data_IF_368756188098
#
_entry.id   IF_368756188098
#
_cell.length_a   1.000
_cell.length_b   1.000
_cell.length_c   1.000
_cell.angle_alpha   90.00
_cell.angle_beta   90.00
_cell.angle_gamma   90.00
#
_symmetry.space_group_name_H-M   'P 1'
#
loop_
_entity.id
_entity.type
_entity.pdbx_description
1 polymer ?
#
# COMPACT_ATOMS: atom_id res chain seq x y z
N UNK A 1 0.13 14.94 10.94
CA UNK A 1 0.82 13.42 11.22
C UNK A 1 2.44 13.68 11.04
N UNK A 2 3.20 12.55 12.37
CA UNK A 2 4.72 12.82 12.34
C UNK A 2 5.05 11.33 11.80
N UNK A 3 5.81 11.50 10.53
CA UNK A 3 6.35 9.94 10.51
C UNK A 3 8.20 10.03 10.41
N UNK A 4 8.19 8.50 10.80
CA UNK A 4 9.83 8.42 10.65
C UNK A 4 10.30 7.66 9.75
N UNK A 5 10.75 8.08 8.39
CA UNK A 5 11.39 6.52 7.37
C UNK A 5 13.10 6.79 8.21
N UNK A 6 13.07 5.17 7.98
CA UNK A 6 14.60 4.75 8.38
C UNK A 6 15.24 3.86 7.46
N UNK A 7 16.35 3.90 6.79
CA UNK A 7 16.96 3.34 5.78
C UNK A 7 18.27 3.25 6.73
N UNK A 8 19.13 2.22 6.54
CA UNK A 8 20.15 1.20 6.86
C UNK A 8 20.73 1.71 5.56
N UNK A 9 22.31 1.59 6.09
CA UNK A 9 23.03 2.46 5.13
C UNK A 9 23.40 0.32 3.93
N UNK A 10 23.37 -0.30 3.85
CA UNK A 10 23.53 -1.00 3.55
C UNK A 10 22.94 -1.26 2.52
N UNK A 11 21.26 -1.14 2.69
CA UNK A 11 19.79 -1.18 1.96
C UNK A 11 20.22 0.35 1.19
N UNK A 12 20.18 1.15 2.12
CA UNK A 12 20.05 2.63 0.66
C UNK A 12 20.83 2.82 -0.53
N UNK A 13 22.62 1.70 -0.02
CA UNK A 13 23.00 1.59 -1.22
C UNK A 13 22.70 0.54 -1.96
N UNK A 14 22.33 -0.42 -1.58
CA UNK A 14 22.08 -1.18 -2.44
C UNK A 14 20.79 -0.73 -3.33
N UNK A 15 19.70 -0.52 -3.21
CA UNK A 15 18.64 0.68 -3.46
C UNK A 15 19.24 1.20 -4.73
N UNK A 16 19.97 2.59 -4.28
CA UNK A 16 21.02 3.53 -5.13
C UNK A 16 21.29 3.25 -6.03
N UNK A 17 22.09 1.45 -6.07
CA UNK A 17 23.26 0.91 -6.81
C UNK A 17 22.32 0.57 -8.11
N UNK A 18 21.10 -0.13 -7.47
CA UNK A 18 20.24 -0.90 -8.60
C UNK A 18 18.91 0.12 -9.20
N UNK A 19 19.14 1.11 -8.64
CA UNK A 19 18.23 2.44 -9.42
C UNK A 19 16.84 2.13 -9.09
N UNK A 20 16.31 1.33 -7.55
CA UNK A 20 15.05 1.72 -7.28
C UNK A 20 14.85 2.55 -6.15
N UNK A 21 15.96 3.36 -5.81
CA UNK A 21 16.15 3.91 -4.25
C UNK A 21 14.80 5.28 -4.45
N UNK A 22 14.31 5.47 -5.35
CA UNK A 22 13.40 6.72 -5.86
C UNK A 22 12.27 6.18 -5.36
N UNK A 23 11.92 4.94 -6.32
CA UNK A 23 10.23 4.38 -6.02
C UNK A 23 10.27 4.24 -4.33
N UNK A 24 10.87 3.11 -3.98
CA UNK A 24 11.05 3.03 -2.64
C UNK A 24 11.15 4.19 -1.87
N UNK A 25 11.74 5.24 -1.98
CA UNK A 25 11.77 6.58 -0.79
C UNK A 25 10.64 6.69 -1.07
N UNK A 26 9.63 7.41 -2.37
CA UNK A 26 8.22 7.58 -2.44
C UNK A 26 7.14 6.81 -2.04
N UNK A 27 7.10 5.42 -1.90
CA UNK A 27 6.71 4.07 -1.20
C UNK A 27 6.24 4.69 0.39
N UNK A 28 7.44 4.82 0.80
CA UNK A 28 7.58 4.92 2.24
C UNK A 28 7.30 6.49 2.66
N UNK A 29 7.56 7.59 1.55
CA UNK A 29 6.73 8.46 1.81
C UNK A 29 5.51 9.06 1.67
N UNK A 30 4.41 7.97 1.30
CA UNK A 30 3.52 7.61 0.84
C UNK A 30 2.68 6.89 2.41
N UNK A 31 3.93 6.26 2.52
CA UNK A 31 2.94 5.42 4.24
C UNK A 31 3.50 6.57 5.36
N UNK A 32 3.72 7.42 5.35
CA UNK A 32 4.49 8.24 6.31
C UNK A 32 3.05 9.12 5.80
N UNK A 33 2.57 10.03 5.28
CA UNK A 33 1.68 10.75 4.82
C UNK A 33 0.19 10.41 5.13
N UNK A 34 0.10 8.82 4.98
CA UNK A 34 -0.81 7.93 5.51
C UNK A 34 -1.66 7.01 4.68
N UNK A 35 -0.56 7.21 3.21
CA UNK A 35 -1.90 6.07 2.74
C UNK A 35 -1.28 4.78 3.46
N UNK A 36 -2.27 3.47 3.48
CA UNK A 36 -2.14 2.28 4.01
C UNK A 36 -2.35 2.38 5.98
N UNK A 37 -1.35 3.32 6.15
CA UNK A 37 -1.41 3.73 7.58
C UNK A 37 -1.98 4.13 8.49
N UNK A 38 -3.21 5.34 7.55
CA UNK A 38 -4.27 5.78 8.44
C UNK A 38 -5.48 5.20 8.21
N UNK A 39 -5.64 4.40 7.11
CA UNK A 39 -6.96 3.62 6.27
C UNK A 39 -7.63 2.72 8.03
N UNK A 40 -7.07 2.17 8.55
CA UNK A 40 -7.86 1.56 9.92
C UNK A 40 -8.14 3.00 10.89
N UNK A 41 -7.33 3.95 10.88
CA UNK A 41 -8.32 5.22 11.89
C UNK A 41 -8.67 5.66 11.55
N UNK A 42 -9.13 5.58 10.41
CA UNK A 42 -9.81 6.77 9.14
C UNK A 42 -11.13 5.60 9.12
N UNK A 43 -11.78 4.48 9.60
CA UNK A 43 -13.05 3.49 9.39
C UNK A 43 -12.93 3.71 7.72
N UNK A 44 -11.66 3.34 6.91
CA UNK A 44 -11.59 2.84 5.41
C UNK A 44 -11.56 1.64 5.13
N UNK A 45 -11.62 0.75 6.00
CA UNK A 45 -11.32 -0.55 5.71
C UNK A 45 -12.56 -1.80 6.22
N UNK A 46 -13.19 -2.35 5.67
CA UNK A 46 -13.86 -3.59 5.74
C UNK A 46 -13.13 -5.14 5.37
N UNK A 47 -13.21 -5.87 6.48
CA UNK A 47 -13.33 -7.06 6.77
C UNK A 47 -11.77 -7.02 6.55
N UNK A 48 -11.11 -6.38 6.94
CA UNK A 48 -9.88 -6.44 7.88
C UNK A 48 -8.95 -7.77 8.36
N UNK A 49 -9.85 -8.36 8.82
CA UNK A 49 -9.01 -9.50 9.35
C UNK A 49 -9.51 -10.94 8.43
N UNK A 50 -9.58 -10.44 7.39
CA UNK A 50 -10.23 -11.64 6.24
C UNK A 50 -8.96 -11.60 4.69
N UNK A 51 -9.42 -12.65 4.28
CA UNK A 51 -9.01 -12.33 2.70
C UNK A 51 -9.39 -11.37 2.15
N UNK A 52 -10.76 -11.16 2.06
CA UNK A 52 -11.13 -9.97 1.49
C UNK A 52 -11.26 -8.92 2.28
N UNK A 53 -10.50 -8.13 2.72
CA UNK A 53 -10.47 -6.73 3.25
C UNK A 53 -10.30 -5.90 1.61
N UNK A 54 -10.99 -4.87 2.11
CA UNK A 54 -10.83 -3.97 0.74
C UNK A 54 -10.99 -2.55 1.41
N UNK A 55 -9.97 -1.96 1.05
CA UNK A 55 -9.86 0.05 1.13
C UNK A 55 -11.89 0.78 0.93
N UNK A 56 -12.36 0.80 1.76
CA UNK A 56 -13.42 1.91 1.55
C UNK A 56 -13.90 3.23 1.05
N UNK A 57 -12.81 3.53 0.64
CA UNK A 57 -12.55 5.24 0.54
C UNK A 57 -13.15 5.58 -1.25
N UNK A 58 -14.35 6.28 -1.26
CA UNK A 58 -15.15 6.14 -2.88
C UNK A 58 -14.25 7.12 -3.74
N UNK A 59 -13.70 7.67 -3.75
CA UNK A 59 -12.73 8.17 -4.68
C UNK A 59 -11.44 7.25 -5.14
N UNK A 60 -10.95 6.62 -4.43
CA UNK A 60 -9.78 5.61 -4.42
C UNK A 60 -10.90 4.21 -5.44
N UNK A 61 -11.63 3.90 -5.10
CA UNK A 61 -12.50 2.98 -5.60
C UNK A 61 -12.72 3.28 -7.08
N UNK A 62 -13.35 4.78 -7.18
CA UNK A 62 -13.86 5.45 -8.63
C UNK A 62 -12.91 5.24 -9.26
N UNK A 63 -11.39 5.20 -8.64
CA UNK A 63 -10.14 5.47 -9.78
C UNK A 63 -10.05 4.24 -10.02
N UNK A 64 -10.03 3.59 -9.34
CA UNK A 64 -9.48 1.67 -9.77
C UNK A 64 -10.54 1.51 -10.64
N UNK A 65 -11.97 1.34 -10.88
CA UNK A 65 -13.00 1.03 -11.80
C UNK A 65 -12.36 2.20 -13.11
N UNK A 66 -11.91 3.32 -12.39
CA UNK A 66 -11.19 3.95 -14.04
C UNK A 66 -10.38 3.31 -14.56
N UNK A 67 -9.80 2.44 -13.85
CA UNK A 67 -7.98 2.31 -14.49
C UNK A 67 -8.46 0.39 -15.14
N UNK A 68 -9.75 0.25 -15.38
CA UNK A 68 -10.24 -1.27 -16.09
C UNK A 68 -10.93 -2.10 -14.77
N UNK A 69 -9.72 -1.64 -13.44
CA UNK A 69 -10.59 -2.52 -12.27
C UNK A 69 -11.78 -2.67 -11.84
N UNK A 70 -12.94 -2.81 -12.61
CA UNK A 70 -14.33 -3.06 -12.59
C UNK A 70 -14.88 -4.23 -11.77
N UNK A 71 -14.20 -4.98 -12.48
CA UNK A 71 -14.28 -6.82 -11.40
C UNK A 71 -13.74 -7.17 -9.94
N UNK A 72 -12.51 -6.13 -10.02
CA UNK A 72 -12.09 -6.24 -8.29
C UNK A 72 -12.49 -5.19 -7.45
N UNK A 73 -12.53 -3.85 -7.93
CA UNK A 73 -13.01 -2.93 -7.24
C UNK A 73 -14.97 -2.77 -7.72
N UNK A 74 -15.18 -2.70 -8.42
CA UNK A 74 -17.25 -2.46 -8.62
C UNK A 74 -17.80 -3.00 -7.31
N UNK A 75 -17.32 -3.72 -6.82
CA UNK A 75 -18.23 -4.40 -5.50
C UNK A 75 -17.51 -3.84 -3.98
N UNK A 76 -17.68 -2.31 -3.91
CA UNK A 76 -17.57 -1.82 -2.74
C UNK A 76 -16.04 -1.64 -2.06
N UNK A 77 -15.65 -1.61 -2.84
CA UNK A 77 -13.73 -1.18 -2.39
C UNK A 77 -12.37 -1.41 -3.32
N UNK A 78 -11.54 -0.87 -3.25
CA UNK A 78 -10.33 -1.39 -3.87
C UNK A 78 -10.09 -2.17 -2.66
N UNK A 79 -9.19 -3.57 -3.65
CA UNK A 79 -8.85 -4.60 -2.43
C UNK A 79 -7.11 -4.96 -1.85
N UNK A 80 -7.56 -4.81 -0.37
CA UNK A 80 -6.03 -4.26 0.13
C UNK A 80 -5.22 -5.64 0.52
N UNK A 81 -4.40 -5.46 0.46
CA UNK A 81 -3.02 -6.71 0.78
C UNK A 81 -3.72 -7.63 2.10
N UNK A 82 -4.02 -8.96 1.97
CA UNK A 82 -4.28 -9.77 2.72
C UNK A 82 -3.23 -11.31 3.58
N UNK A 83 -2.34 -11.09 2.65
CA UNK A 83 -1.03 -11.83 2.91
C UNK A 83 -1.47 -12.88 2.25
N UNK A 84 -3.06 -13.06 1.43
CA UNK A 84 -3.35 -14.67 0.95
C UNK A 84 -2.74 -14.51 -0.06
N UNK A 85 -2.13 -15.48 -0.81
CA UNK A 85 -1.83 -16.07 -2.25
C UNK A 85 -0.02 -15.96 -2.55
N UNK A 86 0.38 -15.62 -1.14
CA UNK A 86 2.24 -15.73 -1.15
C UNK A 86 2.67 -17.20 -0.44
N UNK A 87 3.85 -17.69 -1.16
CA UNK A 87 4.29 -18.92 -0.24
C UNK A 87 5.98 -18.62 0.54
N UNK A 88 6.12 -18.39 1.61
CA UNK A 88 5.34 -18.68 2.85
C UNK A 88 4.16 -17.93 2.96
N UNK A 89 2.71 -18.12 3.59
CA UNK A 89 1.67 -17.22 3.22
C UNK A 89 2.16 -15.91 4.37
N UNK A 90 2.84 -15.44 4.50
CA UNK A 90 3.46 -14.18 4.83
C UNK A 90 3.63 -13.31 3.59
N UNK A 91 3.31 -11.90 3.36
CA UNK A 91 3.72 -10.85 2.61
C UNK A 91 4.87 -9.85 3.39
N UNK A 92 5.32 -10.28 4.13
CA UNK A 92 6.09 -9.37 5.43
C UNK A 92 5.41 -8.97 6.42
N UNK A 93 5.63 -8.21 7.69
CA UNK A 93 5.38 -7.72 8.31
C UNK A 93 5.12 -6.31 8.11
N UNK A 94 3.86 -5.57 8.45
CA UNK A 94 3.53 -4.43 7.72
C UNK A 94 2.75 -4.43 6.85
N UNK A 95 2.91 -5.28 5.86
CA UNK A 95 2.38 -5.67 4.11
C UNK A 95 0.23 -5.63 4.56
N UNK A 96 -0.08 -6.62 5.22
CA UNK A 96 -1.90 -7.11 5.63
C UNK A 96 -1.73 -5.46 5.77
N UNK A 97 -3.06 -5.11 5.13
CA UNK A 97 -3.75 -3.98 5.43
C UNK A 97 -3.29 -2.87 5.36
N UNK A 98 -2.17 -2.46 5.10
CA UNK A 98 -1.16 -1.21 4.37
C UNK A 98 -0.91 -0.76 2.92
N UNK A 99 -1.39 -2.05 2.04
CA UNK A 99 -0.88 -2.03 0.76
C UNK A 99 -1.97 -2.17 0.39
N UNK A 100 -1.56 -1.85 -1.14
CA UNK A 100 -2.86 -2.65 -2.40
C UNK A 100 -2.30 -4.24 -2.53
N UNK A 101 -3.59 -5.16 -2.87
CA UNK A 101 -3.62 -5.95 -3.17
C UNK A 101 -2.40 -6.56 -4.47
N UNK A 102 -1.38 -7.51 -4.18
CA UNK A 102 -0.30 -7.72 -5.19
C UNK A 102 -0.71 -8.23 -6.14
N UNK A 103 -1.97 -9.68 -5.48
CA UNK A 103 -2.44 -10.48 -6.72
C UNK A 103 -3.32 -9.86 -7.76
N UNK A 104 -3.59 -8.91 -7.55
CA UNK A 104 -4.28 -7.64 -8.56
C UNK A 104 -3.55 -6.78 -8.90
N UNK A 105 -2.70 -5.79 -8.25
CA UNK A 105 -2.46 -4.55 -9.02
C UNK A 105 -0.91 -4.57 -9.12
N UNK A 106 -0.28 -5.69 -9.19
CA UNK A 106 0.98 -6.23 -9.44
C UNK A 106 2.10 -5.19 -9.38
N UNK A 107 2.35 -4.10 -10.40
CA UNK A 107 3.11 -3.35 -10.90
C UNK A 107 3.02 -1.91 -9.83
N UNK A 108 1.37 -1.21 -9.02
CA UNK A 108 0.89 -0.51 -8.90
C UNK A 108 2.57 -0.15 -7.25
N UNK A 109 3.01 1.02 -7.18
CA UNK A 109 3.60 1.67 -6.51
C UNK A 109 3.61 1.08 -5.01
N UNK A 110 2.38 1.01 -4.82
CA UNK A 110 1.92 0.79 -3.02
C UNK A 110 1.66 -0.91 -2.78
N UNK A 111 1.12 -1.50 -3.47
CA UNK A 111 1.82 -2.92 -3.10
C UNK A 111 3.07 -3.41 -2.39
N UNK A 112 3.27 -4.62 -1.80
CA UNK A 112 4.19 -4.81 -0.60
C UNK A 112 5.65 -5.40 -1.29
N UNK A 113 6.06 -5.32 -2.72
CA UNK A 113 6.73 -5.89 -3.60
C UNK A 113 7.49 -4.58 -4.75
N UNK A 114 8.55 -4.88 -4.77
CA UNK A 114 9.14 -3.79 -5.83
C UNK A 114 9.96 -4.75 -6.57
N UNK A 115 9.05 -4.30 -7.43
CA UNK A 115 9.63 -4.67 -9.02
C UNK A 115 11.17 -4.68 -9.88
N UNK A 116 11.82 -5.78 -10.41
CA UNK A 116 13.03 -5.64 -11.26
C UNK A 116 13.24 -3.81 -11.70
N UNK A 117 14.28 -2.93 -11.56
CA UNK A 117 14.54 -1.48 -11.62
C UNK A 117 14.27 -1.17 -13.11
N UNK A 118 13.99 -2.01 -14.08
CA UNK A 118 13.64 -1.79 -15.28
C UNK A 118 12.58 -1.99 -15.60
N UNK A 119 11.03 -2.41 -14.72
CA UNK A 119 10.00 -2.27 -14.60
C UNK A 119 9.29 -1.01 -13.89
N UNK A 120 8.47 -0.28 -14.39
CA UNK A 120 7.80 1.51 -13.90
C UNK A 120 6.78 0.62 -12.78
N UNK A 121 7.16 0.90 -11.72
CA UNK A 121 6.46 1.13 -10.86
C UNK A 121 5.11 2.15 -10.52
N UNK A 122 3.89 2.30 -11.16
CA UNK A 122 3.45 3.59 -11.08
C UNK A 122 2.54 4.12 -10.03
N UNK A 123 2.69 5.78 -9.66
CA UNK A 123 2.28 6.33 -8.97
C UNK A 123 0.59 6.40 -9.20
N UNK A 124 -0.33 5.64 -9.14
CA UNK A 124 -1.31 5.70 -9.41
C UNK A 124 -2.63 6.50 -8.91
N UNK A 125 -3.29 6.83 -10.06
CA UNK A 125 -4.88 7.98 -9.30
C UNK A 125 -5.41 6.80 -8.79
N UNK A 126 -5.17 5.81 -8.09
CA UNK A 126 -6.06 4.95 -6.92
C UNK A 126 -5.21 5.46 -6.04
N UNK A 127 -3.67 5.54 -5.82
CA UNK A 127 -3.08 5.88 -4.55
C UNK A 127 -3.51 7.07 -4.14
N UNK A 128 -3.30 8.04 -5.28
CA UNK A 128 -3.35 9.66 -5.04
C UNK A 128 -4.92 9.79 -4.49
N UNK A 129 -5.77 9.09 -4.72
CA UNK A 129 -7.49 9.96 -5.06
C UNK A 129 -7.26 8.73 -2.83
N UNK A 130 -6.94 7.88 -2.85
CA UNK A 130 -6.63 7.33 -1.38
C UNK A 130 -6.12 8.17 0.03
N UNK A 131 -5.43 9.06 -0.65
CA UNK A 131 -5.23 10.20 0.23
C UNK A 131 -6.40 11.51 0.21
N UNK A 132 -7.21 11.86 -1.01
CA UNK A 132 -8.17 12.24 -1.22
C UNK A 132 -9.49 11.89 0.01
N UNK A 133 -9.32 10.70 0.00
CA UNK A 133 -10.20 9.91 0.99
C UNK A 133 -10.21 10.20 2.30
N UNK A 134 -8.46 10.19 2.67
CA UNK A 134 -8.30 10.26 4.24
C UNK A 134 -8.05 11.92 4.29
N UNK A 135 -8.25 13.31 3.65
CA UNK A 135 -8.43 14.47 3.78
C UNK A 135 -7.56 15.45 2.76
N UNK A 136 -6.90 14.94 2.51
CA UNK A 136 -5.89 15.59 1.75
C UNK A 136 -6.63 16.12 -0.27
N UNK A 137 -5.87 17.35 0.17
CA UNK A 137 -6.57 17.87 -1.07
C UNK A 137 -5.63 17.31 -2.25
N UNK A 138 -5.52 17.00 -3.14
CA UNK A 138 -4.76 16.39 -4.50
C UNK A 138 -4.95 17.06 -5.94
N UNK A 139 -3.87 16.73 -6.45
CA UNK A 139 -3.99 16.86 -7.55
C UNK A 139 -4.32 15.44 -8.65
N UNK A 140 -5.08 14.74 -8.96
CA UNK A 140 -5.34 13.62 -9.86
C UNK A 140 -4.68 13.24 -10.70
N UNK A 141 -4.59 14.15 -11.59
CA UNK A 141 -3.97 14.46 -13.00
C UNK A 141 -2.16 14.65 -13.18
N UNK A 142 -1.77 14.86 -11.82
CA UNK A 142 -0.41 14.25 -11.53
C UNK A 142 -0.15 12.62 -11.59
N UNK A 143 -0.90 11.94 -12.02
CA UNK A 143 -0.83 10.50 -11.77
C UNK A 143 -0.09 10.13 -12.69
N UNK A 144 0.81 8.87 -12.34
CA UNK A 144 1.53 7.62 -13.34
C UNK A 144 0.09 6.97 -14.44
N UNK A 145 0.49 6.95 -15.55
CA UNK A 145 -0.83 6.17 -16.24
C UNK A 145 -0.89 4.66 -15.67
N UNK A 146 -1.80 3.85 -15.21
CA UNK A 146 -1.82 2.61 -14.86
C UNK A 146 -3.18 2.07 -15.45
N UNK A 147 -3.35 0.99 -15.74
CA UNK A 147 -4.41 0.23 -15.75
C UNK A 147 -3.73 -1.43 -14.85
N UNK A 148 -5.50 -1.72 -14.07
CA UNK A 148 -5.43 -2.68 -13.22
C UNK A 148 -4.95 -3.69 -14.35
N UNK A 149 -4.09 -4.85 -14.15
CA UNK A 149 -3.86 -5.76 -14.85
C UNK A 149 -5.14 -6.98 -14.84
N UNK A 150 -5.67 -7.36 -16.30
CA UNK A 150 -6.73 -8.04 -15.83
C UNK A 150 -5.65 -9.86 -16.15
N UNK A 151 -6.66 -10.44 -15.31
CA UNK A 151 -6.30 -12.04 -15.03
C UNK A 151 -5.88 -11.84 -16.66
N UNK A 152 -5.12 -12.64 -17.54
CA UNK A 152 -5.04 -13.24 -18.78
C UNK A 152 -4.90 -14.28 -17.58
N UNK A 153 -5.59 -15.19 -18.25
CA UNK A 153 -5.55 -16.82 -18.03
C UNK A 153 -3.78 -17.09 -18.07
N UNK A 154 -2.88 -17.10 -17.76
CA UNK A 154 -1.39 -16.89 -17.71
C UNK A 154 -0.92 -17.75 -16.53
N UNK A 155 -1.23 -19.05 -16.91
CA UNK A 155 0.04 -19.73 -15.66
C UNK A 155 1.04 -19.12 -15.26
N UNK A 156 1.01 -19.21 -14.37
CA UNK A 156 2.20 -18.25 -13.61
C UNK A 156 3.62 -19.22 -13.73
N UNK A 157 4.25 -18.25 -14.93
CA UNK A 157 5.65 -18.47 -14.89
C UNK A 157 6.50 -17.67 -13.98
N UNK A 158 6.51 -18.53 -12.47
CA UNK A 158 7.42 -18.27 -12.05
C UNK A 158 8.65 -17.76 -12.28
N UNK A 159 9.33 -16.16 -12.04
CA UNK A 159 10.66 -16.59 -12.43
C UNK A 159 10.51 -14.64 -12.82
N UNK A 160 10.25 -13.63 -12.07
CA UNK A 160 10.99 -12.31 -12.51
C UNK A 160 10.78 -11.85 -11.20
N UNK A 161 12.54 -11.57 -11.15
CA UNK A 161 13.27 -11.06 -9.57
C UNK A 161 12.63 -10.02 -9.05
N UNK A 162 11.08 -10.14 -8.40
CA UNK A 162 10.34 -8.89 -7.37
C UNK A 162 11.07 -8.96 -5.88
N UNK A 163 11.68 -8.10 -6.06
CA UNK A 163 12.21 -8.19 -4.15
C UNK A 163 11.78 -9.27 -3.14
N UNK A 164 11.75 -10.22 -2.24
CA UNK A 164 10.37 -10.67 -1.30
C UNK A 164 10.14 -9.40 -0.29
N UNK A 165 8.73 -9.76 0.20
CA UNK A 165 8.70 -8.45 1.51
C UNK A 165 9.41 -8.79 2.22
N UNK A 166 9.50 -7.74 3.04
CA UNK A 166 10.29 -7.59 4.14
C UNK A 166 12.04 -7.95 4.42
N UNK A 167 13.07 -6.94 3.96
CA UNK A 167 13.99 -6.55 4.66
C UNK A 167 13.84 -4.70 5.03
N UNK A 168 13.76 -4.39 3.88
CA UNK A 168 13.48 -2.66 4.14
C UNK A 168 11.71 -2.27 4.67
N UNK A 169 10.66 -2.75 4.56
CA UNK A 169 9.38 -2.35 5.05
C UNK A 169 9.19 -2.94 6.21
N UNK A 170 9.34 -2.04 7.09
CA UNK A 170 8.91 -1.90 8.77
C UNK A 170 8.17 -0.90 8.66
N UNK A 171 6.33 -0.42 7.99
CA UNK A 171 5.43 0.10 8.46
C UNK A 171 5.22 0.47 9.80
N UNK A 172 5.49 1.57 9.98
CA UNK A 172 5.10 2.13 11.55
C UNK A 172 3.97 2.90 11.36
N UNK A 173 3.21 2.68 12.20
CA UNK A 173 1.63 3.05 12.50
C UNK A 173 1.82 4.75 12.51
N UNK A 174 1.58 5.45 12.24
CA UNK A 174 1.19 6.94 12.62
C UNK A 174 0.55 6.83 14.08
N UNK A 175 1.27 7.10 15.26
CA UNK A 175 0.92 7.27 16.77
C UNK A 175 0.33 8.74 17.15
N UNK A 176 0.67 10.08 16.23
CA UNK A 176 0.33 11.01 16.63
C UNK A 176 0.08 11.97 15.17
N UNK A 177 -0.95 12.82 15.30
CA UNK A 177 -1.54 13.31 13.89
C UNK A 177 -1.65 14.99 14.85
N UNK A 178 -1.19 15.88 14.00
CA UNK A 178 -1.10 17.08 13.90
C UNK A 178 -2.44 17.81 13.85
N UNK A 179 -3.69 18.45 14.25
CA UNK A 179 -4.84 18.82 13.87
C UNK A 179 -4.60 20.20 12.85
N UNK A 180 -5.48 21.06 12.09
CA UNK A 180 -5.11 21.77 11.16
C UNK A 180 -4.71 23.07 12.46
N UNK A 181 -5.12 23.31 13.14
CA UNK A 181 -4.91 24.23 14.58
C UNK A 181 -3.42 24.00 14.98
N UNK A 182 -2.64 22.94 14.79
CA UNK A 182 -1.39 22.89 15.26
C UNK A 182 -1.53 22.20 16.24
N UNK A 183 -2.88 21.20 16.77
CA UNK A 183 -2.55 20.61 18.07
C UNK A 183 -2.12 18.73 18.06
N UNK A 184 -1.29 18.44 18.95
CA UNK A 184 -0.77 17.09 18.39
C UNK A 184 -1.95 16.53 19.18
N UNK A 185 -2.08 15.22 18.57
CA UNK A 185 -3.03 14.07 18.89
C UNK A 185 -2.62 12.96 19.00
N UNK A 186 -3.10 11.74 20.13
CA UNK A 186 -2.91 10.44 19.65
C UNK A 186 -4.01 10.18 18.62
N UNK A 187 -3.28 8.95 17.76
CA UNK A 187 -4.11 8.47 17.01
C UNK A 187 -4.69 6.95 17.70
N UNK A 188 -5.68 6.54 17.98
CA UNK A 188 -5.86 5.47 18.82
C UNK A 188 -5.46 4.22 17.59
N UNK A 189 -5.08 3.36 17.74
CA UNK A 189 -4.38 2.59 17.02
C UNK A 189 -4.91 1.20 18.35
N UNK A 190 -5.92 0.33 17.37
CA UNK A 190 -6.31 -0.87 18.41
C UNK A 190 -5.03 -1.19 18.93
N UNK A 191 -4.95 -2.10 19.93
CA UNK A 191 -3.72 -2.75 20.70
C UNK A 191 -3.64 -3.97 19.76
N UNK A 192 -3.00 -4.65 19.07
CA UNK A 192 -2.64 -5.84 19.21
C UNK A 192 -3.14 -6.50 19.34
N UNK A 193 -4.12 -7.67 18.87
CA UNK A 193 -4.84 -8.65 19.35
C UNK A 193 -3.88 -9.59 20.26
N UNK A 194 -3.42 -10.01 21.64
CA UNK A 194 -3.06 -10.90 22.19
C UNK A 194 -3.95 -11.99 22.05
N UNK A 195 -3.09 -12.91 20.98
CA UNK A 195 -3.40 -14.23 20.89
C UNK A 195 -2.45 -14.96 22.12
N UNK A 196 -3.48 -15.52 23.22
CA UNK A 196 -3.09 -16.11 23.75
C UNK A 196 -2.64 -17.42 23.75
N UNK A 197 -1.38 -17.44 23.80
CA UNK A 197 -0.94 -19.01 23.54
C UNK A 197 -1.22 -19.94 24.88
N UNK A 198 -2.27 -20.97 24.53
CA UNK A 198 -2.91 -22.00 25.10
C UNK A 198 -1.93 -23.45 24.31
#
# INVERSE_FOLDING_TARGET
>A
VLGVMRFDRDDINNLVNDGRAERVVLHEMLHVIGLGTLWESKNLLANKDSANVKFTGPKATAACVEAGGLPACGNGGVPAESCVGFPPANCGRGSQNGHWRETIFEQELMTPFVEPPVIFLPYSNMSIQSLADIGYTVNRFAADPFTVPFPNLTISAQGGGSLQPSSWDIVLKPRFSITASGVVRAIEVAPPATRSVR
#
